data_IF_629418893171
#
_entry.id   IF_629418893171
#
_cell.length_a   1.000
_cell.length_b   1.000
_cell.length_c   1.000
_cell.angle_alpha   90.00
_cell.angle_beta   90.00
_cell.angle_gamma   90.00
#
_symmetry.space_group_name_H-M   'P 1'
#
loop_
_entity.id
_entity.type
_entity.pdbx_description
1 polymer ?
#
# COMPACT_ATOMS: atom_id res chain seq x y z
N UNK A 1 25.15 -17.86 13.54
CA UNK A 1 23.50 -17.79 13.75
C UNK A 1 23.00 -16.47 13.09
N UNK A 2 23.18 -15.41 13.80
CA UNK A 2 22.97 -14.21 13.67
C UNK A 2 22.90 -13.52 12.03
N UNK A 3 24.04 -14.11 11.30
CA UNK A 3 23.98 -13.68 9.55
C UNK A 3 23.23 -14.27 8.84
N UNK A 4 22.42 -15.57 8.46
CA UNK A 4 21.68 -16.09 7.82
C UNK A 4 19.94 -15.37 8.40
N UNK A 5 19.59 -15.19 9.49
CA UNK A 5 18.55 -14.70 9.98
C UNK A 5 18.33 -12.80 8.85
N UNK A 6 19.37 -12.24 9.31
CA UNK A 6 19.29 -11.02 8.41
C UNK A 6 19.43 -10.77 7.25
N UNK A 7 19.69 -12.24 6.36
CA UNK A 7 19.64 -12.27 4.88
C UNK A 7 18.53 -12.64 4.25
N UNK A 8 17.73 -13.36 5.17
CA UNK A 8 16.41 -13.86 5.07
C UNK A 8 15.54 -12.86 5.40
N UNK A 9 15.52 -11.86 5.86
CA UNK A 9 15.01 -10.76 5.69
C UNK A 9 15.17 -9.75 4.81
N UNK A 10 16.26 -9.63 4.72
CA UNK A 10 16.53 -8.15 3.97
C UNK A 10 15.53 -8.92 2.02
N UNK A 11 16.17 -10.50 1.88
CA UNK A 11 15.60 -11.04 1.08
C UNK A 11 13.86 -10.99 0.70
N UNK A 12 13.41 -11.20 1.75
CA UNK A 12 12.34 -10.95 1.94
C UNK A 12 11.32 -9.38 1.59
N UNK A 13 12.25 -8.41 1.91
CA UNK A 13 11.73 -6.69 1.81
C UNK A 13 12.62 -6.71 0.51
N UNK A 14 13.81 -7.04 -0.23
CA UNK A 14 13.86 -7.20 -1.66
C UNK A 14 12.83 -7.76 -2.22
N UNK A 15 11.96 -8.77 -1.99
CA UNK A 15 11.12 -9.49 -3.18
C UNK A 15 9.71 -8.20 -2.77
N UNK A 16 9.83 -8.06 -1.75
CA UNK A 16 8.29 -7.07 -0.97
C UNK A 16 8.08 -5.96 -2.09
N UNK A 17 9.61 -5.32 -1.98
CA UNK A 17 9.57 -3.91 -3.13
C UNK A 17 9.66 -4.42 -4.55
N UNK A 18 9.98 -5.74 -4.83
CA UNK A 18 10.00 -5.71 -6.40
C UNK A 18 8.92 -5.98 -6.97
N UNK A 19 7.92 -6.83 -6.07
CA UNK A 19 6.54 -7.34 -6.32
C UNK A 19 5.53 -5.78 -6.74
N UNK A 20 6.11 -4.61 -5.79
CA UNK A 20 5.67 -3.42 -5.57
C UNK A 20 5.61 -2.78 -6.76
N UNK A 21 6.89 -2.74 -7.29
CA UNK A 21 7.57 -1.92 -8.51
C UNK A 21 6.78 -2.74 -9.62
N UNK A 22 6.82 -4.18 -9.85
CA UNK A 22 6.40 -4.61 -10.38
C UNK A 22 4.30 -4.68 -10.75
N UNK A 23 4.18 -4.47 -9.92
CA UNK A 23 2.49 -4.06 -10.16
C UNK A 23 2.38 -2.63 -10.31
N UNK A 24 3.06 -1.82 -10.11
CA UNK A 24 3.19 -0.45 -10.77
C UNK A 24 3.73 -0.49 -12.63
N UNK A 25 4.58 -1.45 -12.87
CA UNK A 25 4.86 -1.34 -14.06
C UNK A 25 3.81 -2.23 -14.95
N UNK A 26 3.17 -3.29 -14.38
CA UNK A 26 2.12 -3.56 -15.23
C UNK A 26 0.99 -2.71 -15.16
N UNK A 27 0.49 -1.68 -14.96
CA UNK A 27 -0.66 -0.96 -15.35
C UNK A 27 -0.70 0.25 -16.25
N UNK A 28 0.84 0.28 -16.55
CA UNK A 28 1.31 1.22 -18.02
C UNK A 28 0.75 0.52 -19.10
N UNK A 29 1.01 -0.53 -19.67
CA UNK A 29 0.45 -1.25 -20.86
C UNK A 29 -1.44 -1.37 -20.55
N UNK A 30 -1.37 -1.63 -18.93
CA UNK A 30 -3.00 -1.81 -18.80
C UNK A 30 -4.31 -0.92 -19.29
N UNK A 31 -3.31 1.06 -19.41
CA UNK A 31 -4.18 1.86 -19.13
C UNK A 31 -4.92 1.98 -21.20
N UNK A 32 -3.95 1.27 -21.78
CA UNK A 32 -4.65 1.07 -23.67
C UNK A 32 -5.62 0.02 -23.62
N UNK A 33 -5.84 -0.91 -23.15
CA UNK A 33 -6.81 -1.87 -23.01
C UNK A 33 -7.73 -1.23 -22.41
N UNK A 34 -7.91 -0.85 -20.87
CA UNK A 34 -8.89 -0.50 -20.12
C UNK A 34 -9.09 1.18 -21.19
N UNK A 35 -8.66 1.43 -21.65
CA UNK A 35 -9.39 2.92 -22.19
C UNK A 35 -10.27 2.18 -23.87
N UNK A 36 -10.13 1.32 -24.25
CA UNK A 36 -10.63 0.98 -25.23
C UNK A 36 -11.86 -0.49 -24.34
N UNK A 37 -11.34 -0.90 -23.24
CA UNK A 37 -12.74 -1.66 -22.70
C UNK A 37 -13.97 -0.89 -22.31
N UNK A 38 -13.42 0.86 -21.25
CA UNK A 38 -14.64 1.62 -21.04
C UNK A 38 -14.75 2.64 -21.97
N UNK A 39 -14.69 2.33 -23.40
CA UNK A 39 -14.77 3.25 -24.10
C UNK A 39 -14.38 4.66 -23.85
N UNK A 40 -13.22 5.15 -23.71
CA UNK A 40 -12.81 6.45 -22.91
C UNK A 40 -11.42 6.65 -23.55
N UNK A 41 -11.43 8.37 -23.17
CA UNK A 41 -9.67 8.16 -23.85
C UNK A 41 -8.82 7.93 -23.32
N UNK A 42 -7.36 7.75 -22.64
CA UNK A 42 -6.21 7.27 -22.37
C UNK A 42 -5.96 7.77 -21.10
N UNK A 43 -6.82 9.37 -21.40
CA UNK A 43 -6.26 10.75 -20.72
C UNK A 43 -6.84 10.60 -19.38
N UNK A 44 -8.38 9.61 -19.64
CA UNK A 44 -9.07 9.36 -18.57
C UNK A 44 -8.90 8.46 -17.58
N UNK A 45 -8.18 7.57 -18.01
CA UNK A 45 -7.67 6.19 -17.48
C UNK A 45 -6.83 6.75 -16.46
N UNK A 46 -6.00 7.50 -16.62
CA UNK A 46 -4.76 8.23 -15.56
C UNK A 46 -5.47 8.99 -14.86
N UNK A 47 -6.49 9.16 -14.32
CA UNK A 47 -7.28 9.79 -13.32
C UNK A 47 -7.43 8.65 -12.34
N UNK A 48 -7.73 7.31 -13.07
CA UNK A 48 -7.43 6.43 -11.91
C UNK A 48 -6.50 6.27 -10.90
N UNK A 49 -5.35 6.26 -11.95
CA UNK A 49 -3.89 6.29 -10.89
C UNK A 49 -3.93 7.94 -10.10
N UNK A 50 -4.49 8.43 -10.51
CA UNK A 50 -4.29 10.03 -9.92
C UNK A 50 -4.92 9.77 -9.15
N UNK A 51 -5.87 9.32 -8.78
CA UNK A 51 -7.11 9.27 -7.78
C UNK A 51 -6.17 7.95 -6.43
N UNK A 52 -6.07 7.05 -7.07
CA UNK A 52 -5.21 5.97 -5.83
C UNK A 52 -4.10 6.86 -5.20
N UNK A 53 -3.42 7.43 -6.32
CA UNK A 53 -1.47 7.89 -5.54
C UNK A 53 -2.44 9.08 -4.67
N UNK A 54 -2.85 10.19 -4.95
CA UNK A 54 -3.59 11.46 -4.08
C UNK A 54 -3.83 10.55 -2.61
N UNK A 55 -4.86 9.37 -2.63
CA UNK A 55 -5.81 9.43 -1.29
C UNK A 55 -4.70 8.27 -0.46
N UNK A 56 -3.77 7.68 -1.23
CA UNK A 56 -2.53 6.73 -1.08
C UNK A 56 -1.89 7.93 0.14
N UNK A 57 -1.22 9.00 -0.82
CA UNK A 57 -0.47 9.73 0.26
C UNK A 57 -1.22 10.13 1.23
N UNK A 58 -2.71 11.39 0.90
CA UNK A 58 -3.27 11.88 2.21
C UNK A 58 -3.34 11.11 3.25
N UNK A 59 -3.78 9.14 2.90
CA UNK A 59 -3.91 8.39 4.08
C UNK A 59 -3.11 7.94 4.57
N UNK A 60 -1.42 8.38 4.13
CA UNK A 60 -0.52 7.92 5.33
C UNK A 60 -0.31 9.27 6.03
N UNK A 61 -1.19 10.16 6.04
CA UNK A 61 -1.03 11.33 7.45
C UNK A 61 -1.91 10.83 8.21
N UNK A 62 -2.68 10.50 8.12
CA UNK A 62 -3.49 9.67 9.38
C UNK A 62 -3.69 8.54 9.73
N UNK A 63 -2.78 7.43 9.07
CA UNK A 63 -2.54 6.26 9.65
C UNK A 63 -1.65 6.50 10.57
N UNK A 64 -0.69 7.25 10.64
CA UNK A 64 0.64 7.74 11.64
C UNK A 64 0.10 8.04 12.66
N UNK A 65 -0.78 9.18 13.18
CA UNK A 65 -1.29 9.47 14.25
C UNK A 65 -2.12 8.33 14.92
N UNK A 66 -3.03 7.44 14.01
CA UNK A 66 -4.34 6.76 14.35
C UNK A 66 -3.54 5.44 14.90
N UNK A 67 -2.52 4.42 14.27
CA UNK A 67 -2.08 3.53 14.64
C UNK A 67 -1.09 3.65 15.92
N UNK A 68 -0.43 4.55 16.31
CA UNK A 68 -0.05 5.36 17.71
C UNK A 68 -1.30 4.69 18.41
N UNK A 69 -2.72 5.85 18.43
CA UNK A 69 -3.31 5.40 19.58
C UNK A 69 -4.74 4.05 19.62
N UNK A 70 -4.72 3.51 18.39
CA UNK A 70 -5.92 2.23 18.43
C UNK A 70 -4.77 0.97 18.34
N UNK A 71 -3.27 1.21 17.98
CA UNK A 71 -2.96 0.20 17.93
C UNK A 71 -2.86 -0.29 16.41
N UNK A 72 -1.36 -0.85 16.53
CA UNK A 72 -1.15 -1.47 14.54
C UNK A 72 -2.34 -2.03 14.20
N UNK A 73 -2.40 -3.29 14.78
CA UNK A 73 -3.42 -4.43 14.17
C UNK A 73 -4.52 -4.42 13.92
N UNK A 74 -5.64 -3.52 14.61
CA UNK A 74 -6.92 -2.70 13.87
C UNK A 74 -7.18 -2.07 12.78
N UNK A 75 -5.77 -1.19 12.65
CA UNK A 75 -5.58 -0.16 11.60
C UNK A 75 -5.30 -0.70 10.33
N UNK A 76 -4.28 -1.93 10.26
CA UNK A 76 -3.49 -3.36 8.91
C UNK A 76 -5.17 -3.70 8.64
N UNK A 77 -6.32 -4.12 9.73
CA UNK A 77 -6.93 -4.97 9.16
C UNK A 77 -8.12 -4.37 8.89
N UNK A 78 -8.30 -3.08 8.93
CA UNK A 78 -9.39 -2.19 8.42
C UNK A 78 -8.98 -1.44 6.98
N UNK A 79 -7.78 -1.21 7.26
CA UNK A 79 -7.45 -0.84 5.97
C UNK A 79 -7.28 -1.93 4.87
N UNK A 80 -6.75 -3.20 5.19
CA UNK A 80 -6.83 -4.27 3.91
C UNK A 80 -7.98 -4.65 4.17
N UNK A 81 -9.26 -4.53 4.56
CA UNK A 81 -10.55 -4.67 4.63
C UNK A 81 -11.39 -3.45 3.55
N UNK A 82 -10.68 -2.33 3.81
CA UNK A 82 -11.26 -1.26 2.83
C UNK A 82 -11.23 -1.69 1.33
N UNK A 83 -9.53 -1.93 1.26
CA UNK A 83 -8.50 -2.36 0.01
C UNK A 83 -9.49 -4.16 -0.57
N UNK A 84 -9.30 -4.58 -0.19
CA UNK A 84 -9.89 -6.03 -0.60
C UNK A 84 -11.31 -5.41 -1.07
N UNK A 85 -12.39 -4.38 -0.64
CA UNK A 85 -13.88 -4.37 -0.91
C UNK A 85 -13.62 -3.60 -1.93
N UNK A 86 -12.98 -2.50 -2.08
CA UNK A 86 -12.55 -1.51 -3.19
C UNK A 86 -11.97 -2.56 -4.12
N UNK A 87 -11.57 -3.54 -4.25
CA UNK A 87 -10.82 -4.21 -5.31
C UNK A 87 -11.82 -5.12 -5.89
N UNK A 88 -12.86 -5.72 -5.33
CA UNK A 88 -14.26 -6.25 -5.54
C UNK A 88 -14.73 -4.84 -6.58
N UNK A 89 -15.52 -3.91 -6.06
CA UNK A 89 -15.79 -3.10 -6.80
C UNK A 89 -15.09 -2.95 -8.66
N UNK A 90 -13.67 -2.84 -8.04
CA UNK A 90 -13.12 -2.67 -9.45
C UNK A 90 -13.05 -3.52 -10.33
N UNK A 91 -13.16 -4.59 -9.89
CA UNK A 91 -13.00 -5.91 -11.28
C UNK A 91 -14.43 -6.16 -11.78
N UNK A 92 -15.64 -5.49 -10.83
CA UNK A 92 -17.20 -6.16 -11.58
C UNK A 92 -18.01 -4.91 -12.03
N UNK A 93 -16.77 -3.46 -12.30
CA UNK A 93 -17.23 -2.35 -12.81
C UNK A 93 -16.81 -2.08 -14.12
N UNK A 94 -17.99 -1.68 -14.88
CA UNK A 94 -17.26 -0.92 -16.19
C UNK A 94 -17.88 0.33 -16.65
N UNK A 95 -17.67 1.38 -15.65
CA UNK A 95 -17.66 2.76 -15.29
C UNK A 95 -16.30 3.27 -15.13
N UNK A 96 -16.46 3.61 -15.66
CA UNK A 96 -15.18 4.65 -15.30
C UNK A 96 -15.29 5.32 -14.20
N UNK A 97 -16.17 6.43 -13.84
CA UNK A 97 -16.45 6.93 -12.05
C UNK A 97 -16.88 6.23 -11.16
N UNK A 98 -17.19 5.29 -11.17
CA UNK A 98 -16.91 3.84 -10.40
C UNK A 98 -15.50 3.48 -10.15
N UNK A 99 -15.07 3.08 -10.93
CA UNK A 99 -13.31 2.57 -11.02
C UNK A 99 -12.52 3.65 -10.30
N UNK A 100 -12.99 5.11 -10.99
CA UNK A 100 -11.73 5.94 -9.82
C UNK A 100 -12.39 5.74 -8.43
N UNK A 101 -13.79 6.11 -8.14
CA UNK A 101 -13.93 5.84 -6.66
C UNK A 101 -13.27 4.50 -5.87
N UNK A 102 -13.40 3.71 -6.84
CA UNK A 102 -12.85 2.45 -5.73
C UNK A 102 -11.23 2.51 -6.14
N UNK A 103 -10.66 2.92 -6.61
CA UNK A 103 -9.19 3.19 -7.27
C UNK A 103 -8.66 4.34 -5.62
N UNK A 104 -9.67 5.25 -5.51
CA UNK A 104 -9.95 6.42 -4.32
C UNK A 104 -9.52 5.69 -2.96
N UNK A 105 -10.09 4.47 -3.17
CA UNK A 105 -10.67 3.70 -2.13
C UNK A 105 -9.60 2.36 -1.41
N UNK A 106 -9.19 2.02 -2.71
CA UNK A 106 -7.82 1.43 -2.65
C UNK A 106 -6.53 2.34 -2.36
N UNK A 107 -6.35 3.36 -2.44
CA UNK A 107 -5.22 4.19 -2.18
C UNK A 107 -5.16 4.40 -0.72
N UNK A 108 -6.46 4.87 0.20
CA UNK A 108 -6.74 4.47 1.54
C UNK A 108 -6.07 3.65 1.92
N UNK A 109 -7.08 1.90 1.50
CA UNK A 109 -6.55 0.71 2.08
C UNK A 109 -4.84 0.36 1.83
N UNK A 110 -4.17 0.94 1.14
CA UNK A 110 -3.30 0.46 0.70
C UNK A 110 -2.30 1.39 1.86
N UNK A 111 -2.35 2.36 2.01
CA UNK A 111 -1.65 3.32 2.68
C UNK A 111 -1.21 3.40 4.01
N UNK A 112 -1.83 2.10 4.49
CA UNK A 112 -1.58 1.24 6.13
C UNK A 112 -0.25 0.85 5.95
N UNK A 113 -0.38 0.18 4.67
CA UNK A 113 1.34 -0.95 4.45
C UNK A 113 1.88 0.56 4.29
N UNK A 114 2.23 1.40 3.54
CA UNK A 114 3.51 2.28 3.53
C UNK A 114 3.83 2.75 4.82
N UNK A 115 3.15 3.27 5.98
CA UNK A 115 3.39 3.73 7.02
C UNK A 115 3.78 2.19 7.96
N UNK A 116 3.42 0.99 7.36
CA UNK A 116 4.00 0.38 8.38
C UNK A 116 5.32 -0.14 8.43
N UNK A 117 5.55 -0.07 7.30
CA UNK A 117 7.02 -0.55 6.36
C UNK A 117 7.79 0.57 6.76
N UNK A 118 8.16 1.78 7.33
CA UNK A 118 8.63 3.09 7.57
C UNK A 118 8.54 2.53 8.77
N UNK A 119 7.71 2.27 9.75
CA UNK A 119 7.38 2.14 11.85
C UNK A 119 8.25 1.09 11.85
N UNK A 120 8.11 0.13 11.49
CA UNK A 120 8.64 -1.53 11.90
C UNK A 120 9.87 -1.72 11.91
N UNK A 121 10.69 -1.34 10.97
CA UNK A 121 12.17 -1.06 10.79
C UNK A 121 12.82 -0.40 12.12
N UNK A 122 11.73 1.15 12.63
CA UNK A 122 12.35 1.86 13.65
C UNK A 122 12.42 0.96 14.98
N UNK A 123 11.46 0.63 15.03
CA UNK A 123 10.71 0.12 16.32
C UNK A 123 11.62 -1.09 16.59
N UNK A 124 12.05 -1.79 15.54
CA UNK A 124 13.05 -2.97 15.48
C UNK A 124 14.38 -2.41 16.05
N UNK A 125 15.05 -1.81 15.42
CA UNK A 125 16.12 -1.10 15.69
C UNK A 125 16.19 -0.72 17.18
N UNK A 126 15.08 0.51 17.42
CA UNK A 126 15.38 0.94 18.86
C UNK A 126 14.84 -0.05 20.04
N UNK A 127 14.42 -0.49 19.75
CA UNK A 127 14.24 -2.06 21.11
C UNK A 127 15.34 -2.94 20.77
N UNK A 128 16.24 -3.25 19.87
CA UNK A 128 16.90 -3.69 20.24
C UNK A 128 18.46 -2.97 20.51
N UNK A 129 18.42 -1.85 20.55
CA UNK A 129 19.10 -0.67 21.26
C UNK A 129 19.42 -0.29 22.85
N UNK A 130 17.79 -0.53 23.04
CA UNK A 130 17.32 -0.10 24.09
C UNK A 130 17.46 -1.45 25.06
N UNK A 131 17.32 -2.91 24.81
CA UNK A 131 18.01 -3.80 25.57
C UNK A 131 19.25 -4.13 25.51
N UNK A 132 20.14 -3.76 24.60
CA UNK A 132 21.82 -3.62 24.82
C UNK A 132 22.24 -2.55 26.15
N UNK A 133 21.24 -0.98 26.31
CA UNK A 133 21.44 -0.23 26.91
C UNK A 133 20.88 -0.68 28.63
N UNK A 134 20.15 -1.72 28.79
CA UNK A 134 19.58 -1.87 29.71
C UNK A 134 20.69 -3.09 30.68
N UNK A 135 21.43 -3.76 29.57
CA UNK A 135 22.15 -4.97 30.22
C UNK A 135 23.76 -4.66 30.68
N UNK A 136 23.82 -3.35 30.66
CA UNK A 136 25.51 -3.04 31.32
C UNK A 136 24.72 -2.12 32.55
#
# INVERSE_FOLDING_TARGET
MKRHKNFNLLLMLVLLVAVGQMAQTIYIPAIADMAVALNVREGAVQSVMAAYLLTYGISQLFYGPLSDRVGRRPVILVGMSIFMLATLVAITTHSLPVLIAASAMQGMGTGVGGVMARTLPRDLYEGAQLRHANSL
#
